data_IF_401962104054
#
_entry.id   IF_401962104054
#
_cell.length_a   1.000
_cell.length_b   1.000
_cell.length_c   1.000
_cell.angle_alpha   90.00
_cell.angle_beta   90.00
_cell.angle_gamma   90.00
#
_symmetry.space_group_name_H-M   'P 1'
#
loop_
_entity.id
_entity.type
_entity.pdbx_description
1 polymer ?
#
# COMPACT_ATOMS: atom_id res chain seq x y z
N UNK A 1 -27.35 15.23 -23.34
CA UNK A 1 -26.51 16.43 -22.56
C UNK A 1 -25.20 16.35 -22.83
N UNK A 2 -25.38 14.84 -22.24
CA UNK A 2 -23.39 14.03 -22.23
C UNK A 2 -22.45 14.47 -23.38
N UNK A 3 -23.08 14.12 -24.25
CA UNK A 3 -22.82 13.55 -26.11
C UNK A 3 -22.75 15.47 -26.67
N UNK A 4 -23.09 16.02 -26.23
CA UNK A 4 -22.68 17.65 -26.64
C UNK A 4 -21.54 18.09 -26.41
N UNK A 5 -21.05 17.88 -24.89
CA UNK A 5 -20.01 18.35 -24.08
C UNK A 5 -18.81 17.73 -25.04
N UNK A 6 -18.49 16.43 -25.72
CA UNK A 6 -17.35 16.38 -26.13
C UNK A 6 -17.26 16.39 -27.58
N UNK A 7 -18.22 17.38 -27.94
CA UNK A 7 -18.12 17.84 -29.49
C UNK A 7 -17.28 19.43 -29.58
N UNK A 8 -17.63 20.07 -28.20
CA UNK A 8 -16.82 21.19 -27.88
C UNK A 8 -15.84 21.13 -27.63
N UNK A 9 -14.25 19.81 -27.11
CA UNK A 9 -13.32 19.70 -26.91
C UNK A 9 -12.89 20.25 -25.71
N UNK A 10 -13.83 19.91 -24.46
CA UNK A 10 -13.36 20.18 -23.59
C UNK A 10 -13.84 18.77 -22.82
N UNK A 11 -12.40 18.53 -21.82
CA UNK A 11 -12.32 17.48 -21.23
C UNK A 11 -13.63 16.68 -20.45
N UNK A 12 -14.37 15.77 -20.51
CA UNK A 12 -15.17 15.65 -19.97
C UNK A 12 -14.86 15.26 -18.54
N UNK A 13 -15.48 15.49 -17.44
CA UNK A 13 -15.01 15.01 -15.91
C UNK A 13 -15.01 13.35 -15.95
N UNK A 14 -15.29 12.78 -16.77
CA UNK A 14 -15.17 10.95 -16.78
C UNK A 14 -13.90 10.64 -16.89
N UNK A 15 -13.36 11.43 -18.15
CA UNK A 15 -11.93 11.08 -18.08
C UNK A 15 -10.88 10.76 -17.17
N UNK A 16 -10.97 11.60 -15.82
CA UNK A 16 -10.28 11.77 -14.73
C UNK A 16 -10.42 10.30 -14.15
N UNK A 17 -12.22 10.23 -13.84
CA UNK A 17 -12.52 8.93 -13.17
C UNK A 17 -12.19 8.01 -13.88
N UNK A 18 -11.99 7.95 -14.93
CA UNK A 18 -11.77 7.18 -16.11
C UNK A 18 -10.53 6.33 -15.94
N UNK A 19 -9.76 7.35 -16.06
CA UNK A 19 -8.35 7.64 -15.46
C UNK A 19 -8.16 7.13 -13.94
N UNK A 20 -8.45 7.16 -12.87
CA UNK A 20 -8.71 6.91 -11.72
C UNK A 20 -8.61 5.28 -11.44
N UNK A 21 -10.28 5.15 -11.89
CA UNK A 21 -10.08 3.82 -11.72
C UNK A 21 -9.57 2.54 -12.48
N UNK A 22 -9.05 2.89 -13.38
CA UNK A 22 -8.37 1.98 -14.47
C UNK A 22 -6.65 1.64 -13.27
N UNK A 23 -6.38 2.54 -13.41
CA UNK A 23 -5.28 3.02 -12.24
C UNK A 23 -5.23 1.90 -10.88
N UNK A 24 -6.44 2.11 -10.05
CA UNK A 24 -6.90 1.59 -8.94
C UNK A 24 -7.22 -0.20 -9.03
N UNK A 25 -7.74 -0.63 -10.73
CA UNK A 25 -8.06 -1.56 -11.12
C UNK A 25 -6.60 -2.50 -10.98
N UNK A 26 -5.68 -1.87 -11.65
CA UNK A 26 -4.68 -2.31 -12.31
C UNK A 26 -3.61 -2.64 -10.59
N UNK A 27 -3.81 -1.74 -9.77
CA UNK A 27 -3.13 -1.80 -8.74
C UNK A 27 -4.26 -3.11 -7.69
N UNK A 28 -5.30 -2.93 -7.40
CA UNK A 28 -5.78 -4.01 -6.88
C UNK A 28 -5.31 -5.67 -7.58
N UNK A 29 -5.39 -5.64 -9.01
CA UNK A 29 -4.51 -6.78 -9.50
C UNK A 29 -3.47 -7.48 -9.07
N UNK A 30 -2.58 -6.08 -9.14
CA UNK A 30 -1.46 -6.85 -8.96
C UNK A 30 -1.17 -7.43 -7.38
N UNK A 31 -1.72 -6.65 -6.29
CA UNK A 31 -2.22 -6.60 -5.11
C UNK A 31 -3.05 -7.80 -4.71
N UNK A 32 -3.75 -8.30 -5.30
CA UNK A 32 -4.60 -9.86 -5.28
C UNK A 32 -3.40 -10.58 -6.00
N UNK A 33 -2.47 -10.71 -6.39
CA UNK A 33 -1.13 -12.05 -6.58
C UNK A 33 0.57 -11.44 -6.26
N UNK A 34 0.28 -10.68 -5.15
CA UNK A 34 1.76 -10.35 -4.79
C UNK A 34 1.72 -11.88 -3.65
N UNK A 35 2.80 -12.14 -4.05
CA UNK A 35 3.41 -13.21 -2.65
C UNK A 35 5.05 -12.20 -2.23
N UNK A 36 4.81 -11.95 -0.85
CA UNK A 36 5.98 -10.93 -0.32
C UNK A 36 6.42 -11.81 1.33
N UNK A 37 8.01 -12.43 0.85
CA UNK A 37 8.68 -12.51 1.79
C UNK A 37 9.53 -12.03 2.15
N UNK A 38 9.79 -11.42 3.24
CA UNK A 38 10.28 -10.76 4.11
C UNK A 38 11.41 -11.52 5.31
N UNK A 39 12.44 -12.07 4.70
CA UNK A 39 13.61 -12.51 5.88
C UNK A 39 14.64 -11.83 6.24
N UNK A 40 14.74 -12.16 7.90
CA UNK A 40 15.65 -11.85 9.20
C UNK A 40 15.24 -10.01 9.22
N UNK A 41 14.54 -9.75 8.92
CA UNK A 41 13.92 -8.03 9.63
C UNK A 41 14.52 -8.11 10.96
N UNK A 42 15.20 -6.62 10.93
CA UNK A 42 15.53 -6.49 12.68
C UNK A 42 15.02 -4.48 12.38
N UNK A 43 13.89 -4.61 12.99
CA UNK A 43 13.21 -3.17 13.39
C UNK A 43 13.82 -2.77 14.81
N UNK A 44 14.73 -1.61 14.76
CA UNK A 44 15.46 -0.89 15.31
C UNK A 44 14.70 0.20 15.83
N UNK A 45 13.82 0.49 17.12
CA UNK A 45 13.20 1.74 18.10
C UNK A 45 14.46 2.12 18.93
N UNK A 46 15.23 3.36 18.22
CA UNK A 46 15.71 4.47 19.32
C UNK A 46 14.96 5.58 19.55
N UNK A 47 14.80 5.84 20.84
CA UNK A 47 14.59 7.14 21.56
C UNK A 47 15.17 7.77 22.23
N UNK A 48 15.71 9.05 21.93
CA UNK A 48 15.87 9.80 22.95
C UNK A 48 15.79 11.06 23.33
N UNK A 49 13.53 11.22 23.00
CA UNK A 49 13.06 12.14 23.21
C UNK A 49 12.34 12.23 24.49
N UNK A 50 11.69 10.67 24.38
CA UNK A 50 11.05 10.53 25.73
C UNK A 50 10.73 10.37 26.97
N UNK A 51 12.25 10.13 27.22
CA UNK A 51 12.36 10.20 28.40
C UNK A 51 13.19 11.45 29.01
N UNK A 52 12.32 11.54 29.50
CA UNK A 52 12.47 13.15 30.81
C UNK A 52 14.04 13.67 31.49
N UNK A 53 14.96 12.22 31.29
CA UNK A 53 16.22 12.21 31.97
C UNK A 53 17.84 12.05 31.08
N UNK A 54 16.94 12.76 29.66
CA UNK A 54 18.12 12.52 28.13
C UNK A 54 18.70 10.96 28.31
N UNK A 55 18.61 9.94 28.71
CA UNK A 55 18.78 8.41 28.52
C UNK A 55 18.38 7.73 27.07
N UNK A 56 18.98 7.73 26.18
CA UNK A 56 19.35 6.92 25.51
C UNK A 56 18.50 5.66 25.38
N UNK A 57 17.42 5.56 25.36
CA UNK A 57 16.56 4.33 25.26
C UNK A 57 16.69 3.80 23.75
N UNK A 58 16.95 2.05 23.28
CA UNK A 58 16.74 1.27 22.31
C UNK A 58 15.79 -0.07 22.71
N UNK A 59 15.28 -0.10 22.25
CA UNK A 59 14.71 -1.30 21.67
C UNK A 59 14.56 -1.84 20.37
N UNK A 60 14.48 -3.15 19.82
CA UNK A 60 14.17 -3.72 18.59
C UNK A 60 13.45 -5.03 18.71
N UNK A 61 13.22 -5.49 17.74
CA UNK A 61 12.19 -6.47 17.64
C UNK A 61 12.80 -7.41 16.16
N UNK A 62 13.66 -8.60 16.24
CA UNK A 62 13.60 -9.47 15.05
C UNK A 62 12.84 -10.00 14.75
N UNK A 63 12.42 -10.19 13.60
CA UNK A 63 11.31 -10.78 12.93
C UNK A 63 12.20 -11.81 11.74
N UNK A 64 12.52 -13.32 12.16
CA UNK A 64 13.13 -14.39 11.10
C UNK A 64 12.62 -14.43 9.56
N UNK A 65 11.78 -14.48 9.74
CA UNK A 65 10.14 -14.51 8.47
C UNK A 65 9.12 -13.84 8.76
N UNK A 66 8.63 -13.23 7.92
CA UNK A 66 7.33 -12.53 7.73
C UNK A 66 7.48 -12.72 6.49
N UNK A 67 5.80 -13.85 5.98
CA UNK A 67 5.32 -14.19 4.50
C UNK A 67 4.30 -13.49 4.67
N UNK A 68 4.19 -12.82 3.91
CA UNK A 68 2.72 -11.95 3.08
C UNK A 68 2.32 -12.29 1.98
N UNK A 69 0.66 -13.01 2.06
CA UNK A 69 0.36 -13.92 0.63
C UNK A 69 -1.31 -13.62 0.41
N UNK A 70 -1.73 -13.20 -0.71
CA UNK A 70 -2.99 -12.61 -0.79
C UNK A 70 -3.82 -14.35 -1.12
N UNK A 71 -4.80 -14.20 -0.53
CA UNK A 71 -5.07 -15.93 -0.14
C UNK A 71 -6.24 -15.44 -0.61
N UNK A 72 -7.40 -16.47 -1.08
CA UNK A 72 -8.95 -16.51 -1.51
C UNK A 72 -9.39 -16.57 -0.18
N UNK A 73 -10.94 -16.52 -0.63
CA UNK A 73 -11.99 -16.76 1.08
C UNK A 73 -11.82 -18.58 1.09
N UNK A 74 -11.00 -19.18 0.98
CA UNK A 74 -10.70 -20.94 1.60
C UNK A 74 -9.36 -20.72 2.08
N UNK A 75 -8.38 -19.92 1.43
CA UNK A 75 -7.17 -19.92 2.46
C UNK A 75 -6.38 -20.83 1.89
N UNK A 76 -6.69 -21.37 1.15
CA UNK A 76 -5.56 -22.62 0.25
C UNK A 76 -4.78 -22.00 -0.66
N UNK A 77 -3.15 -22.34 -0.45
CA UNK A 77 -2.78 -22.09 -1.38
C UNK A 77 -2.34 -22.64 -2.30
#
# INVERSE_FOLDING_TARGET
>A
MRQLLSYWGLPSPDSASEQNWWGASLVSTIVNNIQLVLTNVHIRYEDDVTLSNNIPFACGVRIHNVSMQTTNSHWVF
#
